data_IF_749576907808
#
_entry.id   IF_749576907808
#
_cell.length_a   1.000
_cell.length_b   1.000
_cell.length_c   1.000
_cell.angle_alpha   90.00
_cell.angle_beta   90.00
_cell.angle_gamma   90.00
#
_symmetry.space_group_name_H-M   'P 1'
#
loop_
_entity.id
_entity.type
_entity.pdbx_description
1 polymer ?
#
# COMPACT_ATOMS: atom_id res chain seq x y z
N UNK A 1 -55.34 -24.50 8.60
CA UNK A 1 -54.82 -23.54 7.51
C UNK A 1 -53.20 -23.48 7.99
N UNK A 2 -51.97 -24.17 7.49
CA UNK A 2 -50.64 -24.22 8.29
C UNK A 2 -50.25 -22.82 7.27
N UNK A 3 -49.50 -21.67 7.63
CA UNK A 3 -48.66 -20.71 6.77
C UNK A 3 -47.28 -21.34 7.32
N UNK A 4 -46.97 -21.74 6.74
CA UNK A 4 -44.97 -22.26 6.74
C UNK A 4 -44.45 -20.74 5.94
N UNK A 5 -43.59 -20.36 6.97
CA UNK A 5 -43.13 -19.14 7.15
C UNK A 5 -41.56 -19.82 6.39
N UNK A 6 -41.27 -19.31 5.57
CA UNK A 6 -40.29 -19.76 4.70
C UNK A 6 -39.25 -18.81 5.34
N UNK A 7 -38.25 -19.16 6.33
CA UNK A 7 -36.99 -18.42 6.79
C UNK A 7 -35.80 -18.29 6.27
N UNK A 8 -35.64 -17.06 5.11
CA UNK A 8 -34.66 -16.80 3.78
C UNK A 8 -33.84 -16.33 5.26
N UNK A 9 -33.20 -17.85 5.36
CA UNK A 9 -31.34 -17.47 5.99
C UNK A 9 -30.30 -16.72 5.13
N UNK A 10 -30.90 -15.64 5.27
CA UNK A 10 -29.53 -14.57 3.87
C UNK A 10 -28.07 -14.77 5.10
N UNK A 11 -27.33 -15.94 4.64
CA UNK A 11 -25.87 -15.77 4.94
C UNK A 11 -25.35 -15.26 4.58
N UNK A 12 -24.91 -13.75 5.14
CA UNK A 12 -24.05 -12.69 4.53
C UNK A 12 -22.70 -13.68 4.47
N UNK A 13 -22.39 -13.71 3.17
CA UNK A 13 -21.04 -13.73 3.48
C UNK A 13 -20.25 -12.46 3.18
N UNK A 14 -19.96 -12.95 4.58
CA UNK A 14 -18.77 -11.47 5.24
C UNK A 14 -17.83 -11.70 3.65
N UNK A 15 -17.80 -10.74 2.81
CA UNK A 15 -16.66 -10.53 2.00
C UNK A 15 -15.45 -10.11 2.61
N UNK A 16 -15.21 -10.25 3.61
CA UNK A 16 -13.88 -10.09 4.27
C UNK A 16 -12.62 -10.56 3.63
N UNK A 17 -12.32 -10.43 2.68
CA UNK A 17 -11.21 -10.89 2.32
C UNK A 17 -10.10 -9.56 1.64
N UNK A 18 -9.08 -9.87 2.43
CA UNK A 18 -7.76 -10.43 1.69
C UNK A 18 -6.85 -8.69 1.97
N UNK A 19 -6.87 -8.16 2.91
CA UNK A 19 -5.74 -7.21 3.32
C UNK A 19 -4.98 -8.03 3.95
N UNK A 20 -3.97 -7.77 4.22
CA UNK A 20 -3.06 -7.96 5.04
C UNK A 20 -3.73 -8.11 6.42
N UNK A 21 -4.68 -8.90 7.36
CA UNK A 21 -5.39 -9.42 8.29
C UNK A 21 -4.66 -9.74 9.17
N UNK A 22 -4.01 -9.42 10.26
CA UNK A 22 -4.13 -7.93 10.72
C UNK A 22 -2.88 -7.28 9.99
N UNK A 23 -3.41 -5.65 9.65
CA UNK A 23 -2.49 -4.68 8.93
C UNK A 23 -1.04 -4.99 9.52
N UNK A 24 0.10 -4.65 8.87
CA UNK A 24 1.42 -4.78 9.31
C UNK A 24 2.12 -3.89 10.50
N UNK A 25 2.25 -4.18 11.34
CA UNK A 25 3.08 -3.75 12.58
C UNK A 25 4.16 -2.57 12.24
N UNK A 26 3.97 -1.65 12.87
CA UNK A 26 5.60 -0.93 12.38
C UNK A 26 7.03 -1.41 12.76
N UNK A 27 7.12 -2.41 13.54
CA UNK A 27 8.18 -2.96 13.69
C UNK A 27 7.99 -4.40 12.17
N UNK A 28 7.56 -4.89 11.86
CA UNK A 28 7.43 -5.70 11.09
C UNK A 28 7.69 -5.06 9.42
N UNK A 29 6.93 -3.37 9.29
CA UNK A 29 7.06 -2.64 8.13
C UNK A 29 8.74 -2.44 8.11
N UNK A 30 9.64 -1.97 9.44
CA UNK A 30 10.87 -2.08 9.99
C UNK A 30 11.99 -3.40 9.17
N UNK A 31 11.30 -3.72 9.85
CA UNK A 31 11.73 -5.31 9.19
C UNK A 31 11.84 -6.00 7.64
N UNK A 32 10.49 -5.59 7.17
CA UNK A 32 10.83 -5.77 5.52
C UNK A 32 11.80 -4.58 5.16
N UNK A 33 11.96 -3.66 5.39
CA UNK A 33 12.69 -2.71 4.99
C UNK A 33 14.31 -2.63 4.58
N UNK A 34 14.98 -3.66 5.82
CA UNK A 34 15.96 -3.92 5.94
C UNK A 34 16.90 -4.52 4.77
N UNK A 35 18.16 -4.37 4.61
CA UNK A 35 18.65 -4.77 3.39
C UNK A 35 18.40 -3.95 2.21
N UNK A 36 18.02 -5.17 1.18
CA UNK A 36 17.98 -4.25 -0.50
C UNK A 36 17.17 -2.82 -0.51
N UNK A 37 16.01 -2.86 0.43
CA UNK A 37 15.38 -1.36 0.42
C UNK A 37 16.21 -0.17 0.57
N UNK A 38 17.18 -0.48 1.35
CA UNK A 38 18.30 0.62 2.32
C UNK A 38 19.23 0.60 1.37
N UNK A 39 19.96 -0.12 1.07
CA UNK A 39 20.91 -0.21 -0.48
C UNK A 39 20.25 0.12 -1.37
N UNK A 40 19.38 0.37 -1.89
CA UNK A 40 18.41 0.99 -3.39
C UNK A 40 18.38 2.48 -3.03
N UNK A 41 17.99 2.80 -1.40
CA UNK A 41 17.52 3.85 -0.95
C UNK A 41 19.07 4.63 -1.49
N UNK A 42 20.01 4.23 -0.71
CA UNK A 42 21.21 4.94 -0.86
C UNK A 42 21.56 5.41 -2.22
N UNK A 43 21.49 4.27 -2.84
CA UNK A 43 21.81 4.49 -4.35
C UNK A 43 20.96 5.83 -5.03
N UNK A 44 19.62 5.71 -4.88
CA UNK A 44 18.93 6.98 -4.93
C UNK A 44 19.03 7.98 -4.15
N UNK A 45 19.75 8.22 -3.37
CA UNK A 45 20.01 9.53 -2.49
C UNK A 45 18.95 9.72 -1.69
N UNK A 46 18.55 8.77 -0.95
CA UNK A 46 17.66 8.58 0.07
C UNK A 46 17.87 7.78 1.05
N UNK A 47 17.50 8.24 2.14
CA UNK A 47 17.81 8.06 3.49
C UNK A 47 15.98 6.98 3.59
N UNK A 48 16.60 5.61 3.53
CA UNK A 48 14.87 4.93 3.30
C UNK A 48 14.50 4.81 4.62
N UNK A 49 15.39 3.59 5.75
CA UNK A 49 14.60 3.71 6.77
C UNK A 49 14.31 5.00 7.87
N UNK A 50 14.86 6.36 7.44
CA UNK A 50 14.07 7.45 8.14
C UNK A 50 13.05 7.98 7.45
N UNK A 51 13.07 7.80 5.81
CA UNK A 51 11.59 8.00 5.39
C UNK A 51 10.32 7.00 5.90
N UNK A 52 10.74 5.89 5.88
CA UNK A 52 9.39 4.93 6.59
C UNK A 52 9.70 5.31 7.75
N UNK A 53 10.58 5.36 9.04
CA UNK A 53 9.94 5.55 10.29
C UNK A 53 8.88 7.29 9.80
N UNK A 54 9.31 8.08 9.18
CA UNK A 54 8.34 9.42 9.29
C UNK A 54 7.02 8.94 8.45
N UNK A 55 6.58 8.17 7.55
CA UNK A 55 5.95 7.70 6.80
C UNK A 55 4.70 6.55 7.88
N UNK A 56 5.27 5.87 9.25
CA UNK A 56 5.28 5.11 10.33
C UNK A 56 4.53 6.51 11.17
N UNK A 57 4.88 6.97 11.19
CA UNK A 57 4.33 8.14 12.25
C UNK A 57 3.47 9.41 11.67
N UNK A 58 2.84 8.99 10.46
CA UNK A 58 1.59 9.41 9.83
C UNK A 58 2.38 10.73 9.28
N UNK A 59 3.75 10.88 8.53
CA UNK A 59 3.86 11.85 8.24
C UNK A 59 3.69 11.72 6.97
N UNK A 60 2.66 13.18 6.11
CA UNK A 60 3.24 12.97 4.58
C UNK A 60 4.51 13.16 3.95
N UNK A 61 5.73 14.07 4.45
CA UNK A 61 6.71 14.32 3.72
C UNK A 61 7.67 13.14 3.52
N UNK A 62 7.30 11.79 4.78
CA UNK A 62 8.19 10.54 4.74
C UNK A 62 7.28 9.67 3.68
N UNK A 63 5.97 9.79 3.57
CA UNK A 63 5.84 9.15 2.40
C UNK A 63 5.50 9.14 1.63
N UNK A 64 5.60 10.82 0.95
CA UNK A 64 5.94 11.40 -0.60
C UNK A 64 7.39 10.46 -1.22
N UNK A 65 7.94 10.77 0.35
CA UNK A 65 9.50 10.19 -0.34
C UNK A 65 9.42 9.05 -0.73
N UNK A 66 8.80 8.07 -0.42
CA UNK A 66 8.48 6.89 -0.81
C UNK A 66 8.40 6.64 -1.53
N UNK A 67 6.92 7.62 -1.94
CA UNK A 67 6.30 7.31 -3.31
C UNK A 67 7.37 7.83 -4.61
N UNK A 68 8.20 8.71 -3.93
CA UNK A 68 9.52 9.42 -5.37
C UNK A 68 10.46 8.41 -5.62
N UNK A 69 10.69 7.55 -4.39
CA UNK A 69 11.79 6.18 -4.53
C UNK A 69 11.14 5.55 -5.72
N UNK A 70 9.52 5.42 -5.56
CA UNK A 70 9.29 4.33 -6.59
C UNK A 70 9.42 4.42 -7.70
N UNK A 71 9.79 5.44 -8.51
CA UNK A 71 9.91 6.39 -9.71
C UNK A 71 11.60 6.17 -10.16
N UNK A 72 11.97 5.75 -9.07
CA UNK A 72 14.00 6.04 -9.47
C UNK A 72 14.32 5.37 -10.43
N UNK A 73 13.74 4.19 -10.81
CA UNK A 73 14.17 3.17 -11.57
C UNK A 73 15.45 2.24 -10.67
N UNK A 74 15.80 2.33 -9.24
CA UNK A 74 16.70 1.58 -8.09
C UNK A 74 16.37 0.38 -8.02
N UNK A 75 14.97 0.09 -8.84
CA UNK A 75 14.64 -1.48 -8.48
C UNK A 75 14.21 -2.47 -8.82
N UNK A 76 15.29 -3.64 -8.55
CA UNK A 76 14.76 -4.81 -9.25
C UNK A 76 14.94 -6.02 -7.50
N UNK A 77 14.10 -6.88 -7.67
CA UNK A 77 14.60 -8.45 -7.21
C UNK A 77 13.80 -8.01 -5.80
N UNK A 78 14.36 -8.56 -4.56
CA UNK A 78 14.34 -8.31 -3.79
C UNK A 78 13.98 -6.83 -2.90
N UNK A 79 14.30 -5.52 -3.53
CA UNK A 79 14.28 -4.19 -3.04
C UNK A 79 12.63 -3.92 -3.59
N UNK A 80 12.41 -4.37 -4.31
CA UNK A 80 11.43 -4.10 -5.54
C UNK A 80 10.36 -4.75 -4.61
N UNK A 81 10.25 -6.05 -4.15
CA UNK A 81 9.71 -6.88 -3.60
C UNK A 81 8.95 -6.00 -2.30
N UNK A 82 10.22 -5.79 -1.30
CA UNK A 82 9.95 -5.60 0.07
C UNK A 82 9.37 -4.23 -0.36
N UNK A 83 9.60 -3.14 -1.06
CA UNK A 83 9.25 -1.75 -0.90
C UNK A 83 7.62 -1.97 -1.32
N UNK A 84 7.11 -2.49 -2.34
CA UNK A 84 5.98 -2.55 -2.87
C UNK A 84 4.95 -3.14 -1.60
N UNK A 85 5.23 -4.83 -0.87
CA UNK A 85 4.58 -4.80 0.34
C UNK A 85 4.70 -3.51 1.70
N UNK A 86 5.69 -2.89 1.73
CA UNK A 86 5.46 -1.86 2.49
C UNK A 86 4.88 -0.71 2.15
N UNK A 87 4.90 -0.39 0.93
CA UNK A 87 3.75 0.21 0.23
C UNK A 87 2.22 0.50 0.63
N UNK A 88 2.11 -1.30 0.61
CA UNK A 88 0.49 -1.97 0.65
C UNK A 88 0.27 -1.77 2.27
N UNK A 89 1.25 -1.85 3.16
CA UNK A 89 1.61 -2.13 4.72
C UNK A 89 0.95 -0.60 4.68
N UNK A 90 1.68 0.50 4.42
CA UNK A 90 1.60 1.65 4.92
C UNK A 90 0.13 2.12 3.89
N UNK A 91 -0.46 1.67 3.51
CA UNK A 91 -1.95 2.19 2.44
C UNK A 91 -3.03 1.39 3.32
N UNK A 92 -2.90 0.49 4.33
CA UNK A 92 -3.70 -0.49 5.25
C UNK A 92 -3.27 0.48 6.54
N UNK A 93 -2.37 1.17 6.92
CA UNK A 93 -2.44 2.02 8.09
C UNK A 93 -3.10 2.92 8.44
N UNK A 94 -2.39 3.64 6.94
CA UNK A 94 -2.80 5.32 6.49
C UNK A 94 -4.57 5.30 6.42
N UNK A 95 -4.81 4.26 5.76
CA UNK A 95 -6.26 4.04 5.39
C UNK A 95 -6.05 4.85 3.76
N UNK A 96 -7.45 4.71 3.27
CA UNK A 96 -7.48 4.69 1.66
C UNK A 96 -7.68 6.56 1.38
N UNK A 97 -8.08 7.53 2.33
CA UNK A 97 -8.29 8.86 2.05
C UNK A 97 -6.89 9.47 2.44
N UNK A 98 -6.22 9.75 3.58
CA UNK A 98 -5.02 10.30 3.69
C UNK A 98 -3.74 9.79 2.94
N UNK A 99 -3.82 8.68 2.47
CA UNK A 99 -3.04 8.01 1.38
C UNK A 99 -2.88 8.53 0.18
N UNK A 100 -4.08 8.46 0.05
CA UNK A 100 -4.48 9.23 -1.63
C UNK A 100 -4.19 10.14 -1.83
N UNK A 101 -4.57 11.49 -0.50
CA UNK A 101 -4.42 12.50 -0.71
C UNK A 101 -2.51 13.06 -0.86
N UNK A 102 -2.49 12.62 -0.29
CA UNK A 102 0.03 12.72 -0.49
C UNK A 102 0.00 12.10 -1.96
N UNK A 103 -0.66 10.85 -2.23
CA UNK A 103 -0.38 10.53 -3.72
C UNK A 103 -0.71 11.28 -4.90
N UNK A 104 -1.92 11.99 -4.14
CA UNK A 104 -2.31 12.80 -5.46
C UNK A 104 -1.41 14.30 -5.89
N UNK A 105 -0.97 14.56 -4.83
CA UNK A 105 0.53 15.39 -4.57
C UNK A 105 1.32 15.58 -5.46
N UNK A 106 1.66 13.94 -6.00
CA UNK A 106 2.81 13.29 -6.38
C UNK A 106 2.68 13.89 -7.70
N UNK A 107 3.45 14.28 -8.71
CA UNK A 107 3.85 14.16 -10.08
C UNK A 107 2.99 12.68 -11.17
N UNK A 108 2.68 13.09 -11.89
CA UNK A 108 2.00 11.62 -12.64
C UNK A 108 2.83 10.26 -13.08
N UNK A 109 4.28 10.37 -13.05
CA UNK A 109 5.11 9.61 -13.14
C UNK A 109 5.37 8.70 -11.81
N UNK A 110 5.44 9.42 -10.78
CA UNK A 110 4.83 8.90 -9.40
C UNK A 110 3.84 8.08 -8.87
N UNK A 111 2.91 8.88 -9.38
CA UNK A 111 1.58 8.73 -9.26
C UNK A 111 1.23 6.94 -9.45
N UNK A 112 1.78 7.37 -11.15
CA UNK A 112 1.46 5.66 -11.65
C UNK A 112 2.61 4.85 -11.44
N UNK A 113 4.35 4.61 -11.03
CA UNK A 113 5.27 3.61 -10.35
C UNK A 113 4.55 3.09 -9.81
N UNK A 114 3.75 4.31 -7.76
CA UNK A 114 3.11 3.42 -6.60
C UNK A 114 1.72 2.42 -6.76
N UNK A 115 0.98 2.86 -7.69
CA UNK A 115 -0.07 2.22 -8.24
C UNK A 115 0.16 0.91 -8.76
N UNK A 116 0.99 1.20 -9.76
CA UNK A 116 1.65 -0.62 -10.25
C UNK A 116 2.36 -1.11 -9.35
N UNK A 117 2.96 -0.44 -8.66
CA UNK A 117 3.96 -1.38 -7.56
C UNK A 117 2.58 -1.97 -6.58
N UNK A 118 1.58 -1.31 -6.28
CA UNK A 118 0.37 -1.90 -5.25
C UNK A 118 0.32 -2.96 -5.99
N UNK A 119 0.17 -2.57 -7.78
CA UNK A 119 -1.30 -3.57 -8.07
C UNK A 119 -0.39 -5.14 -8.41
N UNK A 120 0.90 -5.09 -8.66
CA UNK A 120 1.80 -5.94 -9.15
C UNK A 120 1.78 -6.84 -7.68
N UNK A 121 2.14 -6.58 -6.64
CA UNK A 121 2.67 -7.58 -5.74
C UNK A 121 1.81 -7.58 -4.64
N UNK A 122 0.34 -6.81 -4.66
CA UNK A 122 -0.99 -7.22 -3.97
C UNK A 122 -1.78 -8.74 -4.46
N UNK A 123 -1.00 -9.02 -5.30
CA UNK A 123 -1.68 -10.71 -5.84
C UNK A 123 -1.75 -11.57 -4.76
N UNK A 124 -3.32 -12.25 -4.43
CA UNK A 124 -4.49 -11.85 -5.32
C UNK A 124 -5.17 -11.06 -4.42
N UNK A 125 -4.64 -10.00 -3.66
CA UNK A 125 -5.28 -9.66 -2.69
C UNK A 125 -5.80 -8.29 -3.07
N UNK A 126 -5.06 -7.50 -3.64
CA UNK A 126 -5.65 -6.41 -3.92
C UNK A 126 -6.56 -5.94 -5.10
N UNK A 127 -7.49 -5.35 -4.43
CA UNK A 127 -8.75 -4.97 -4.96
C UNK A 127 -9.61 -3.47 -5.08
N UNK A 128 -9.26 -3.38 -6.19
CA UNK A 128 -9.57 -1.48 -6.25
C UNK A 128 -10.71 -0.97 -5.44
N UNK A 129 -11.68 -1.96 -5.05
CA UNK A 129 -12.86 -2.20 -4.34
C UNK A 129 -12.62 -1.93 -2.70
N UNK A 130 -10.98 -2.16 -2.40
CA UNK A 130 -11.03 -2.10 -0.97
C UNK A 130 -10.02 -0.06 -0.66
N UNK A 131 -9.42 0.18 -1.40
CA UNK A 131 -8.52 1.69 -1.64
C UNK A 131 -9.33 2.47 -2.88
N UNK A 132 -10.52 2.52 -2.82
CA UNK A 132 -11.13 3.62 -4.29
C UNK A 132 -10.94 4.58 -4.48
N UNK A 133 -10.48 5.26 -3.74
CA UNK A 133 -9.18 6.83 -3.52
C UNK A 133 -7.98 6.58 -4.11
N UNK A 134 -7.46 5.78 -3.53
CA UNK A 134 -6.05 4.91 -4.14
C UNK A 134 -6.06 4.91 -5.59
N UNK A 135 -6.89 3.59 -5.92
CA UNK A 135 -6.92 3.41 -7.31
C UNK A 135 -7.20 4.39 -8.34
N UNK A 136 -7.83 5.53 -8.12
CA UNK A 136 -8.70 6.45 -8.64
C UNK A 136 -7.66 7.66 -8.69
N UNK A 137 -6.40 7.58 -7.62
CA UNK A 137 -5.53 8.23 -8.20
C UNK A 137 -4.42 7.92 -9.25
N UNK A 138 -4.28 6.87 -9.74
CA UNK A 138 -4.15 7.19 -11.03
C UNK A 138 -4.04 7.83 -12.50
N UNK A 139 -2.79 8.38 -13.10
CA UNK A 139 -3.18 8.70 -14.05
C UNK A 139 -4.02 7.91 -15.01
N UNK A 140 -5.04 8.72 -16.25
CA UNK A 140 -5.24 8.37 -16.97
C UNK A 140 -4.82 8.88 -18.16
#
# INVERSE_FOLDING_TARGET
MLRVATVVLLCAVSQDALALDPPPTAAQLREWATGPCVTAGKHAGIDYAHSLDRAIAEDPAGLATLFRFTDTGWFDGAAAEGHCVILLGLLQRWGDRPFSRVLRAQKRPVRKAVIDAIASFSYPTWKPTEFPLTYASAPH
#
